data_IF_086667795942
#
_entry.id   IF_086667795942
#
_cell.length_a   1.000
_cell.length_b   1.000
_cell.length_c   1.000
_cell.angle_alpha   90.00
_cell.angle_beta   90.00
_cell.angle_gamma   90.00
#
_symmetry.space_group_name_H-M   'P 1'
#
loop_
_entity.id
_entity.type
_entity.pdbx_description
1 polymer ?
#
# COMPACT_ATOMS: atom_id res chain seq x y z
N UNK A 1 -5.10 -4.90 21.31
CA UNK A 1 -5.88 -5.20 20.41
C UNK A 1 -6.55 -6.86 19.94
N UNK A 2 -7.69 -6.59 19.54
CA UNK A 2 -8.58 -7.74 19.29
C UNK A 2 -8.52 -7.88 18.03
N UNK A 3 -7.79 -8.93 17.70
CA UNK A 3 -7.14 -9.39 15.94
C UNK A 3 -8.81 -10.44 15.24
N UNK A 4 -8.89 -9.46 14.74
CA UNK A 4 -10.64 -9.77 14.05
C UNK A 4 -10.40 -10.36 12.88
N UNK A 5 -8.95 -11.06 12.31
CA UNK A 5 -8.71 -11.71 10.96
C UNK A 5 -8.57 -13.21 12.51
N UNK A 6 -8.54 -13.55 13.12
CA UNK A 6 -8.00 -14.64 14.32
C UNK A 6 -8.28 -15.21 15.35
N UNK A 7 -9.48 -13.86 15.76
CA UNK A 7 -9.64 -13.92 16.91
C UNK A 7 -9.10 -14.12 18.43
N UNK A 8 -7.95 -13.15 17.72
CA UNK A 8 -6.42 -13.17 19.21
C UNK A 8 -6.50 -11.66 19.43
N UNK A 9 -6.40 -11.37 20.88
CA UNK A 9 -5.65 -10.08 21.39
C UNK A 9 -4.03 -10.47 20.57
N UNK A 10 -3.99 -9.34 20.33
CA UNK A 10 -2.32 -9.08 20.14
C UNK A 10 -2.56 -7.48 20.43
N UNK A 11 -1.34 -7.13 22.12
CA UNK A 11 -1.41 -5.81 22.27
C UNK A 11 -0.06 -5.31 22.19
N UNK A 12 -0.11 -4.10 21.65
CA UNK A 12 1.41 -3.50 21.29
C UNK A 12 1.64 -3.86 19.54
N UNK A 13 2.32 -3.00 19.59
CA UNK A 13 3.54 -3.28 17.83
C UNK A 13 4.30 -2.66 17.70
N UNK A 14 5.37 -2.51 16.94
CA UNK A 14 6.37 -1.89 16.38
C UNK A 14 5.92 -0.62 16.20
N UNK A 15 7.22 0.12 17.01
CA UNK A 15 7.18 1.35 16.68
C UNK A 15 7.55 1.82 15.31
N UNK A 16 7.08 3.13 15.18
CA UNK A 16 7.08 3.24 13.59
C UNK A 16 7.61 4.97 13.71
N UNK A 17 8.37 5.02 13.10
CA UNK A 17 8.88 6.91 13.73
C UNK A 17 8.55 7.18 11.71
N UNK A 18 8.05 8.92 12.05
CA UNK A 18 7.49 8.91 10.45
C UNK A 18 8.41 10.53 11.01
N UNK A 19 8.61 11.20 9.10
CA UNK A 19 8.93 12.61 9.79
C UNK A 19 8.03 13.98 9.27
N UNK A 20 7.57 14.14 10.21
CA UNK A 20 7.01 15.75 9.76
C UNK A 20 7.76 16.61 9.39
N UNK A 21 7.03 17.56 7.92
CA UNK A 21 7.42 18.15 7.43
C UNK A 21 6.49 19.33 6.90
N UNK A 22 6.94 20.54 6.53
CA UNK A 22 6.05 21.75 6.71
C UNK A 22 5.74 21.62 4.97
N UNK A 23 4.89 21.74 4.36
CA UNK A 23 3.93 22.04 3.19
C UNK A 23 4.44 23.29 2.49
N UNK A 24 4.46 23.85 1.44
CA UNK A 24 4.62 25.43 0.93
C UNK A 24 3.41 26.19 1.39
N UNK A 25 1.92 25.28 1.74
CA UNK A 25 0.89 26.29 1.87
C UNK A 25 0.77 26.14 3.59
N UNK A 26 2.08 25.76 4.14
CA UNK A 26 2.18 25.86 5.62
C UNK A 26 1.60 24.63 6.77
N UNK A 27 0.93 23.73 5.60
CA UNK A 27 0.29 22.42 6.09
C UNK A 27 1.04 21.40 6.53
N UNK A 28 0.95 20.78 7.55
CA UNK A 28 1.81 19.52 7.73
C UNK A 28 1.73 17.92 6.84
N UNK A 29 2.79 18.12 6.36
CA UNK A 29 3.13 16.79 5.64
C UNK A 29 3.73 15.48 6.40
N UNK A 30 3.49 14.14 5.99
CA UNK A 30 4.58 13.02 6.37
C UNK A 30 5.04 12.20 5.81
N UNK A 31 6.17 11.99 5.79
CA UNK A 31 7.23 11.00 4.87
C UNK A 31 7.63 9.90 6.03
N UNK A 32 8.71 8.95 4.98
CA UNK A 32 9.48 8.18 4.91
C UNK A 32 10.40 8.93 5.97
N UNK A 33 10.75 8.17 6.91
CA UNK A 33 12.37 8.96 7.39
C UNK A 33 13.76 8.84 6.53
N UNK A 34 14.70 9.39 5.96
CA UNK A 34 15.33 9.30 5.06
C UNK A 34 16.75 8.24 5.36
N UNK A 35 16.96 7.94 6.62
CA UNK A 35 17.66 7.10 7.29
C UNK A 35 17.12 5.36 7.22
N UNK A 36 15.63 5.27 7.12
CA UNK A 36 15.01 4.39 7.48
C UNK A 36 14.82 3.31 5.78
N UNK A 37 14.89 4.58 4.79
CA UNK A 37 14.77 4.58 3.37
C UNK A 37 16.07 3.74 2.95
N UNK A 38 17.07 4.36 3.20
CA UNK A 38 18.12 4.32 2.75
C UNK A 38 19.19 3.10 3.36
N UNK A 39 18.10 2.75 4.53
CA UNK A 39 18.56 1.22 5.19
C UNK A 39 18.72 0.26 3.92
N UNK A 40 17.21 -0.38 3.30
CA UNK A 40 17.17 -1.02 2.03
C UNK A 40 17.94 -0.21 0.70
N UNK A 41 19.65 -1.18 1.10
CA UNK A 41 19.92 -0.54 -0.17
C UNK A 41 20.27 -1.79 -1.42
N UNK A 42 19.83 -3.00 -1.37
CA UNK A 42 19.53 -3.23 -2.97
C UNK A 42 18.68 -3.35 -3.82
N UNK A 43 18.52 -2.31 -4.74
CA UNK A 43 17.12 -1.85 -5.40
C UNK A 43 17.15 -2.76 -6.71
N UNK A 44 16.05 -3.26 -6.25
CA UNK A 44 15.12 -3.84 -8.12
C UNK A 44 14.66 -2.80 -8.20
N UNK A 45 14.64 -2.49 -9.66
CA UNK A 45 13.59 -1.94 -10.57
C UNK A 45 12.86 -2.55 -11.21
N UNK A 46 11.66 -3.00 -11.04
CA UNK A 46 10.12 -3.46 -11.76
C UNK A 46 10.08 -2.61 -13.26
N UNK A 47 9.43 -3.10 -13.61
CA UNK A 47 8.79 -3.10 -15.03
C UNK A 47 7.25 -2.19 -14.90
N UNK A 48 7.33 -0.83 -15.89
CA UNK A 48 6.21 -0.07 -15.73
C UNK A 48 4.88 -1.26 -15.92
N UNK A 49 4.04 -0.76 -15.58
CA UNK A 49 2.67 -1.54 -15.58
C UNK A 49 1.37 -1.08 -16.10
N UNK A 50 0.89 -1.42 -17.24
CA UNK A 50 -0.74 -0.45 -16.83
C UNK A 50 -1.68 -1.26 -16.86
N UNK A 51 -2.50 -1.32 -15.88
CA UNK A 51 -3.37 -2.11 -15.17
C UNK A 51 -5.37 -1.10 -16.02
N UNK A 52 -5.60 -2.03 -17.04
CA UNK A 52 -6.87 -0.95 -17.39
C UNK A 52 -8.18 -2.42 -17.64
N UNK A 53 -9.58 -1.86 -17.31
CA UNK A 53 -10.45 -2.71 -17.25
C UNK A 53 -11.82 -1.79 -17.00
N UNK A 54 -12.41 -1.85 -17.51
CA UNK A 54 -13.50 -0.77 -18.28
C UNK A 54 -14.90 -1.03 -17.12
N UNK A 55 -14.93 -2.27 -16.93
CA UNK A 55 -15.55 -2.85 -15.52
C UNK A 55 -14.91 -4.14 -14.77
N UNK A 56 -15.16 -3.85 -13.30
CA UNK A 56 -14.61 -4.54 -12.28
C UNK A 56 -13.07 -4.06 -12.10
N UNK A 57 -12.45 -5.43 -11.65
CA UNK A 57 -10.99 -5.53 -11.18
C UNK A 57 -10.09 -5.94 -12.15
N UNK A 58 -9.06 -5.38 -12.11
CA UNK A 58 -7.97 -6.29 -12.70
C UNK A 58 -6.72 -5.92 -11.73
N UNK A 59 -5.67 -7.21 -12.05
CA UNK A 59 -4.40 -7.30 -11.03
C UNK A 59 -3.58 -8.14 -11.81
N UNK A 60 -2.29 -7.88 -11.28
CA UNK A 60 -1.03 -7.77 -11.59
C UNK A 60 0.17 -8.11 -10.48
N UNK A 61 0.44 -9.45 -10.24
CA UNK A 61 1.28 -9.72 -9.45
C UNK A 61 2.61 -9.07 -9.85
N UNK A 62 3.68 -8.29 -9.26
CA UNK A 62 4.61 -7.56 -10.00
C UNK A 62 5.63 -7.90 -9.08
N UNK A 63 6.18 -8.59 -7.25
CA UNK A 63 6.53 -9.27 -6.78
C UNK A 63 6.36 -10.40 -6.28
N UNK A 64 6.44 -12.06 -6.42
CA UNK A 64 5.99 -13.17 -6.19
C UNK A 64 7.02 -13.39 -4.51
N UNK A 65 7.86 -13.16 -4.24
CA UNK A 65 8.41 -13.48 -2.95
C UNK A 65 9.05 -12.31 -2.03
N UNK A 66 8.28 -11.78 -1.56
CA UNK A 66 8.57 -10.21 -0.96
C UNK A 66 9.54 -10.39 0.26
N UNK A 67 8.98 -11.50 1.06
CA UNK A 67 9.55 -11.85 2.36
C UNK A 67 8.63 -10.59 3.58
N UNK A 68 9.21 -10.59 4.66
CA UNK A 68 8.29 -9.93 5.90
C UNK A 68 8.77 -8.97 6.25
N UNK A 69 10.38 -8.16 5.62
CA UNK A 69 11.05 -6.59 5.75
C UNK A 69 11.29 -5.78 4.81
N UNK A 70 10.88 -5.16 3.61
CA UNK A 70 10.77 -4.83 2.43
C UNK A 70 10.35 -3.10 2.39
N UNK A 71 10.94 -2.20 1.51
CA UNK A 71 9.96 -1.54 0.72
C UNK A 71 9.53 -1.61 -0.62
N UNK A 72 8.85 -1.04 -0.80
CA UNK A 72 7.93 -1.01 -2.38
C UNK A 72 7.64 0.60 -2.62
N UNK A 73 8.22 0.88 -3.62
CA UNK A 73 8.05 2.29 -4.47
C UNK A 73 7.25 2.50 -5.87
N UNK A 74 6.51 3.35 -6.27
CA UNK A 74 5.87 3.76 -7.39
C UNK A 74 5.28 5.14 -7.46
N UNK A 75 4.77 5.46 -8.86
CA UNK A 75 4.28 6.59 -9.05
C UNK A 75 3.29 6.08 -9.81
N UNK A 76 1.75 6.55 -9.40
CA UNK A 76 0.47 5.95 -9.82
C UNK A 76 -0.30 7.23 -10.93
N UNK A 77 0.23 7.19 -12.41
CA UNK A 77 -1.03 7.62 -12.88
C UNK A 77 -2.75 7.61 -12.91
N UNK A 78 -3.58 8.09 -12.77
CA UNK A 78 -5.16 7.60 -12.75
C UNK A 78 -5.75 8.10 -14.40
N UNK A 79 -6.12 7.77 -15.24
CA UNK A 79 -7.10 7.31 -16.28
C UNK A 79 -8.81 6.96 -16.77
N UNK A 80 -9.36 7.88 -17.24
CA UNK A 80 -10.47 6.86 -17.81
C UNK A 80 -11.87 6.72 -16.56
N UNK A 81 -11.62 7.73 -15.96
CA UNK A 81 -12.59 8.14 -14.95
C UNK A 81 -11.93 7.04 -13.94
N UNK A 82 -11.26 5.92 -13.07
CA UNK A 82 -10.52 5.09 -12.56
C UNK A 82 -11.05 5.21 -11.68
N UNK A 83 -12.16 3.98 -10.68
CA UNK A 83 -12.82 4.21 -9.34
C UNK A 83 -11.75 4.57 -8.01
N UNK A 84 -11.26 2.60 -8.63
CA UNK A 84 -9.81 2.66 -7.66
C UNK A 84 -8.75 1.78 -7.99
N UNK A 85 -7.59 2.45 -7.34
CA UNK A 85 -6.26 1.23 -7.42
C UNK A 85 -5.68 1.22 -6.36
N UNK A 86 -5.01 -0.25 -6.48
CA UNK A 86 -4.59 -0.74 -5.08
C UNK A 86 -3.07 -1.03 -5.76
N UNK A 87 -2.32 -1.16 -3.97
CA UNK A 87 -1.11 -1.97 -3.85
C UNK A 87 -1.29 -3.00 -2.62
N UNK A 88 -1.52 -4.16 -3.31
CA UNK A 88 -1.98 -5.18 -2.35
C UNK A 88 -0.44 -6.12 -1.81
N UNK A 89 -0.50 -6.34 -0.17
CA UNK A 89 0.89 -7.03 0.48
C UNK A 89 0.36 -8.20 0.86
N UNK A 90 1.69 -9.25 1.21
CA UNK A 90 1.27 -10.87 1.22
C UNK A 90 0.02 -10.90 0.53
N UNK A 91 0.39 -10.94 -0.71
CA UNK A 91 -0.42 -10.98 -1.74
C UNK A 91 -0.26 -12.86 -1.98
N UNK A 92 -1.52 -13.72 -2.15
CA UNK A 92 -1.22 -15.02 -2.34
C UNK A 92 -2.61 -14.96 -3.69
N UNK A 93 -1.31 -15.46 -4.94
CA UNK A 93 -1.51 -15.56 -6.41
C UNK A 93 -2.94 -16.55 -6.54
N UNK A 94 -2.74 -17.67 -6.20
CA UNK A 94 -4.15 -18.56 -6.07
C UNK A 94 -5.13 -18.62 -5.41
N UNK A 95 -5.24 -17.77 -4.54
CA UNK A 95 -6.76 -17.36 -3.36
C UNK A 95 -7.14 -16.06 -3.84
N UNK A 96 -6.06 -15.13 -4.42
CA UNK A 96 -6.26 -13.58 -4.64
C UNK A 96 -6.55 -12.73 -3.04
N UNK A 97 -5.88 -13.35 -2.49
CA UNK A 97 -6.17 -13.01 -0.84
C UNK A 97 -4.75 -12.27 -0.47
N UNK A 98 -5.04 -10.97 -0.22
CA UNK A 98 -4.26 -9.95 0.11
C UNK A 98 -4.64 -8.53 0.74
N UNK A 99 -3.60 -8.01 1.78
CA UNK A 99 -3.72 -6.71 1.98
C UNK A 99 -3.90 -5.80 1.50
N UNK A 100 -4.59 -4.93 1.31
CA UNK A 100 -4.43 -3.50 -0.18
C UNK A 100 -4.73 -2.22 1.14
N UNK A 101 -3.58 -1.56 0.16
CA UNK A 101 -3.89 0.40 0.43
C UNK A 101 -4.88 0.15 -0.93
N UNK A 102 -5.60 0.78 -0.60
CA UNK A 102 -6.42 1.02 -2.13
C UNK A 102 -7.28 2.35 -1.94
N UNK A 103 -6.38 3.59 -2.89
CA UNK A 103 -6.98 4.66 -3.18
C UNK A 103 -8.22 4.86 -4.28
N UNK A 104 -9.23 5.32 -3.30
CA UNK A 104 -10.88 5.64 -3.75
C UNK A 104 -10.89 6.74 -4.30
N UNK A 105 -10.19 6.97 -5.72
CA UNK A 105 -9.89 7.86 -6.74
C UNK A 105 -10.99 9.28 -6.34
N UNK A 106 -12.54 8.94 -6.66
CA UNK A 106 -13.35 9.90 -6.34
C UNK A 106 -13.98 10.39 -4.90
N UNK A 107 -13.32 9.93 -3.90
CA UNK A 107 -13.57 10.14 -2.78
C UNK A 107 -12.25 10.44 -2.07
N UNK A 108 -11.15 10.68 -2.68
CA UNK A 108 -10.36 11.60 -2.11
C UNK A 108 -9.45 10.83 -0.92
N UNK A 109 -9.65 9.55 -0.99
CA UNK A 109 -9.37 8.90 0.01
C UNK A 109 -8.73 7.65 0.05
N UNK A 110 -7.48 7.27 0.69
CA UNK A 110 -6.97 6.08 0.93
C UNK A 110 -7.42 5.01 2.11
N UNK A 111 -7.53 3.83 1.95
CA UNK A 111 -7.62 3.00 2.72
C UNK A 111 -7.34 1.68 2.87
N UNK A 112 -7.13 0.67 4.28
CA UNK A 112 -6.43 -0.40 4.38
C UNK A 112 -7.50 -1.31 4.55
N UNK A 113 -7.31 -2.21 3.33
CA UNK A 113 -8.45 -3.52 3.27
C UNK A 113 -7.61 -4.74 3.59
N UNK A 114 -8.70 -5.74 3.79
CA UNK A 114 -7.92 -7.43 3.60
C UNK A 114 -9.38 -7.67 2.49
N UNK A 115 -8.35 -8.04 0.72
CA UNK A 115 -8.76 -8.58 -0.28
C UNK A 115 -9.16 -9.92 -0.43
N UNK A 116 -10.13 -10.85 -0.92
CA UNK A 116 -11.61 -10.23 -0.89
C UNK A 116 -11.97 -9.72 0.50
N UNK A 117 -12.89 -8.81 1.48
CA UNK A 117 -13.83 -8.70 2.09
C UNK A 117 -14.16 -9.92 2.91
N UNK A 118 -14.94 -10.60 1.81
CA UNK A 118 -15.47 -11.72 2.30
C UNK A 118 -14.81 -13.17 2.59
N UNK A 119 -15.05 -13.79 3.83
CA UNK A 119 -15.92 -14.02 4.61
C UNK A 119 -15.42 -12.74 6.16
N UNK A 120 -15.31 -12.21 5.94
CA UNK A 120 -14.30 -11.55 6.75
C UNK A 120 -15.45 -10.39 7.55
N UNK A 121 -15.14 -10.12 9.01
CA UNK A 121 -15.85 -8.77 9.32
C UNK A 121 -15.47 -7.59 8.63
N UNK A 122 -16.61 -6.67 8.36
CA UNK A 122 -16.27 -5.62 7.89
C UNK A 122 -15.43 -4.49 8.79
N UNK A 123 -15.81 -4.99 10.03
CA UNK A 123 -15.15 -4.14 11.62
C UNK A 123 -13.81 -4.07 11.42
N UNK A 124 -12.76 -4.64 10.78
CA UNK A 124 -11.67 -4.64 10.78
C UNK A 124 -10.94 -3.28 9.87
N UNK A 125 -11.74 -2.77 9.43
CA UNK A 125 -11.21 -1.51 8.45
C UNK A 125 -11.94 0.06 8.94
N UNK A 126 -12.71 -0.69 10.52
CA UNK A 126 -13.33 0.66 10.17
C UNK A 126 -11.76 1.88 11.26
N UNK A 127 -12.03 3.24 10.98
CA UNK A 127 -10.49 4.16 11.19
C UNK A 127 -9.43 3.84 10.33
N UNK A 128 -9.27 2.80 9.42
CA UNK A 128 -7.90 2.44 8.74
C UNK A 128 -8.38 3.48 7.27
N UNK A 129 -8.20 4.77 7.47
CA UNK A 129 -8.36 5.68 6.33
C UNK A 129 -7.49 7.14 6.55
N UNK A 130 -7.66 7.60 5.38
CA UNK A 130 -7.11 9.06 5.45
C UNK A 130 -7.33 9.70 4.31
N UNK A 131 -7.59 11.20 4.17
CA UNK A 131 -7.99 11.93 2.89
C UNK A 131 -6.44 11.66 2.34
N UNK A 132 -6.97 11.90 1.11
CA UNK A 132 -5.58 12.06 0.27
C UNK A 132 -6.02 12.68 -1.43
N UNK A 133 -5.23 13.70 -1.75
CA UNK A 133 -5.56 13.98 -3.22
C UNK A 133 -4.07 13.82 -4.44
N UNK A 134 -4.53 13.99 -5.54
CA UNK A 134 -3.59 13.59 -6.38
C UNK A 134 -2.64 15.12 -6.48
N UNK A 135 -1.32 14.93 -6.47
CA UNK A 135 -0.44 15.76 -7.01
C UNK A 135 -0.85 17.12 -8.03
N UNK A 136 -0.43 18.14 -8.46
CA UNK A 136 -1.12 18.66 -9.09
C UNK A 136 -0.77 18.26 -10.62
N UNK A 137 0.33 17.57 -10.98
CA UNK A 137 0.33 16.52 -12.15
C UNK A 137 -0.48 15.32 -12.47
N UNK A 138 -1.47 15.12 -11.28
CA UNK A 138 -2.74 14.26 -11.54
C UNK A 138 -1.82 12.86 -11.08
N UNK A 139 -0.87 12.77 -10.63
CA UNK A 139 -0.06 11.43 -9.79
C UNK A 139 -0.25 11.18 -8.40
N UNK A 140 0.26 9.77 -7.88
CA UNK A 140 0.25 9.88 -6.86
C UNK A 140 1.47 8.64 -6.14
N UNK A 141 2.35 9.36 -5.77
CA UNK A 141 3.72 8.86 -5.28
C UNK A 141 3.37 8.17 -4.20
N UNK A 142 3.89 6.73 -3.93
CA UNK A 142 3.51 5.83 -3.44
C UNK A 142 4.51 5.37 -2.87
N UNK A 143 5.09 4.98 -1.34
CA UNK A 143 6.23 4.75 -0.42
C UNK A 143 5.70 3.49 0.53
N UNK A 144 5.99 2.61 0.34
CA UNK A 144 5.45 1.09 1.06
C UNK A 144 6.54 0.71 2.07
N UNK A 145 6.72 0.58 3.26
CA UNK A 145 7.50 0.05 3.91
C UNK A 145 6.95 -1.33 4.74
N UNK A 146 7.08 -2.57 4.87
CA UNK A 146 6.54 -3.29 5.57
C UNK A 146 8.00 -4.05 6.21
N UNK A 147 7.17 -4.38 7.52
CA UNK A 147 7.99 -4.79 8.81
C UNK A 147 7.55 -5.83 9.36
N UNK A 148 7.49 -7.36 9.26
CA UNK A 148 6.45 -8.22 9.42
C UNK A 148 5.04 -7.66 9.35
N UNK A 149 4.43 -7.64 10.67
CA UNK A 149 2.98 -7.71 10.78
C UNK A 149 2.40 -5.68 10.75
N UNK A 150 3.49 -5.02 10.12
CA UNK A 150 2.86 -4.13 10.32
C UNK A 150 3.59 -3.52 8.95
N UNK A 151 2.34 -2.64 8.38
CA UNK A 151 2.59 -2.03 6.96
C UNK A 151 2.64 -0.28 7.23
N UNK A 152 3.13 0.23 6.37
CA UNK A 152 2.92 1.57 6.38
C UNK A 152 2.90 2.18 5.10
N UNK A 153 2.00 2.90 4.59
CA UNK A 153 2.14 3.87 3.72
C UNK A 153 2.50 5.06 3.76
N UNK A 154 2.88 5.64 2.54
CA UNK A 154 3.24 7.29 2.46
C UNK A 154 2.92 7.73 1.16
N UNK A 155 1.96 8.56 1.27
CA UNK A 155 1.23 9.01 -0.11
C UNK A 155 0.92 10.12 -0.34
N UNK A 156 1.61 10.78 -0.86
CA UNK A 156 1.45 12.24 -1.54
C UNK A 156 1.35 13.34 -0.20
N UNK A 157 2.36 12.97 1.06
CA UNK A 157 2.60 13.36 2.25
C UNK A 157 1.84 13.06 3.63
N UNK A 158 1.03 11.83 2.96
CA UNK A 158 -0.17 11.25 4.15
C UNK A 158 0.77 9.70 4.35
N UNK A 159 0.58 9.41 5.71
CA UNK A 159 0.86 8.34 6.35
C UNK A 159 -0.46 7.37 6.51
N UNK A 160 -0.57 6.16 6.28
CA UNK A 160 -1.09 5.08 6.82
C UNK A 160 -0.60 4.13 7.48
N UNK A 161 -0.51 3.72 8.80
CA UNK A 161 -0.66 2.69 9.30
C UNK A 161 -0.88 1.71 8.99
N UNK A 162 -1.03 0.53 8.87
CA UNK A 162 -1.93 -0.76 9.17
C UNK A 162 -1.04 -2.17 9.94
N UNK A 163 -2.02 -3.05 10.50
CA UNK A 163 -1.25 -3.84 10.70
C UNK A 163 -1.92 -5.20 9.77
N UNK A 164 -0.77 -6.32 9.59
CA UNK A 164 -1.37 -7.49 8.76
C UNK A 164 -1.26 -8.88 9.62
N UNK A 165 -2.32 -9.23 10.03
CA UNK A 165 -2.37 -10.25 11.27
C UNK A 165 -1.56 -11.50 10.39
N UNK A 166 -2.69 -12.18 9.50
CA UNK A 166 -1.97 -13.49 8.64
C UNK A 166 -1.20 -12.95 7.79
N UNK A 167 -0.41 -14.15 7.42
CA UNK A 167 0.64 -14.14 6.16
C UNK A 167 -0.01 -15.03 5.12
N UNK A 168 -1.39 -15.03 3.67
CA UNK A 168 -1.83 -15.69 2.84
C UNK A 168 -0.93 -15.98 1.77
N UNK A 169 0.17 -15.04 1.40
CA UNK A 169 1.20 -15.17 0.62
C UNK A 169 2.21 -14.54 0.86
N UNK A 170 3.20 -14.19 0.00
CA UNK A 170 3.99 -13.41 -0.28
C UNK A 170 4.70 -12.56 -1.19
N UNK A 171 3.12 -12.27 -2.10
CA UNK A 171 3.82 -11.13 -2.97
C UNK A 171 3.13 -9.65 -2.64
N UNK A 172 3.48 -9.00 -3.67
CA UNK A 172 2.96 -7.60 -4.12
C UNK A 172 2.19 -7.67 -5.14
N UNK A 173 0.83 -7.71 -5.39
CA UNK A 173 0.04 -7.12 -6.32
C UNK A 173 -0.29 -5.74 -6.52
N UNK A 174 -0.36 -5.34 -7.70
CA UNK A 174 -1.24 -4.11 -8.24
C UNK A 174 -2.78 -4.09 -8.54
N UNK A 175 -3.27 -3.43 -8.41
CA UNK A 175 -5.00 -3.51 -9.09
C UNK A 175 -5.73 -2.28 -8.81
N UNK A 176 -6.14 -2.43 -10.28
CA UNK A 176 -7.36 -1.01 -11.01
C UNK A 176 -8.58 -1.70 -11.04
N UNK A 177 -9.61 -0.63 -10.78
CA UNK A 177 -11.07 -0.96 -10.99
C UNK A 177 -11.58 0.14 -11.49
N UNK A 178 -12.53 -0.35 -12.55
CA UNK A 178 -13.04 0.32 -13.53
C UNK A 178 -12.14 1.51 -14.36
N UNK A 179 -11.68 1.07 -14.69
CA UNK A 179 -10.60 2.81 -15.10
C UNK A 179 -9.53 1.82 -15.49
N UNK A 180 -8.43 2.60 -15.78
CA UNK A 180 -7.10 3.08 -16.12
C UNK A 180 -6.05 3.45 -15.31
N UNK A 181 -5.14 2.75 -14.30
CA UNK A 181 -4.09 2.77 -13.56
C UNK A 181 -2.84 2.59 -14.15
N UNK A 182 -1.58 3.33 -14.41
CA UNK A 182 -0.26 3.54 -14.95
C UNK A 182 0.49 3.74 -13.39
N UNK A 183 1.09 2.74 -13.16
CA UNK A 183 1.85 2.41 -12.34
C UNK A 183 3.44 2.69 -13.32
N UNK A 184 4.16 3.63 -12.68
CA UNK A 184 5.72 3.60 -13.66
C UNK A 184 6.82 3.99 -12.11
N UNK A 185 8.41 3.77 -12.47
CA UNK A 185 9.34 4.40 -12.02
C UNK A 185 9.29 3.22 -10.51
N UNK A 186 8.60 2.07 -11.05
CA UNK A 186 8.78 0.83 -9.82
C UNK A 186 10.04 0.37 -9.52
N UNK A 187 10.36 0.45 -7.86
CA UNK A 187 11.16 -0.48 -7.57
C UNK A 187 10.57 -0.97 -6.06
N UNK A 188 11.63 -2.23 -6.20
CA UNK A 188 11.67 -2.84 -4.51
C UNK A 188 12.68 -2.94 -3.98
N UNK A 189 12.99 -3.48 -2.69
CA UNK A 189 14.31 -4.09 -1.86
C UNK A 189 13.92 -4.57 -0.82
N UNK A 190 14.66 -5.62 -0.12
CA UNK A 190 14.44 -6.29 0.81
C UNK A 190 15.95 -5.72 2.17
N UNK A 191 15.34 -5.46 3.70
CA UNK A 191 16.03 -5.46 4.40
C UNK A 191 17.22 -6.26 3.87
N UNK A 192 18.37 -6.17 4.36
CA UNK A 192 19.27 -7.40 4.38
C UNK A 192 19.39 -7.52 5.82
N UNK A 193 18.91 -8.88 6.40
CA UNK A 193 18.78 -9.76 7.28
C UNK A 193 20.06 -10.61 7.39
N UNK A 194 20.71 -9.90 8.39
CA UNK A 194 22.00 -10.83 9.18
C UNK A 194 21.80 -12.01 9.11
#
# INVERSE_FOLDING_TARGET
DENSDNEQFIWAGTFVAHEIYQREDGTLGCRVPQTVWDAFKEKTVLADETLKRESGRVTKQVVSNAGDCYRFETTVTVKDGLRSFSVGLRDNEETGVSYCFTVLCAQNRVIFEKVPNWPWPQMNNIGLERPVHPNEDGTYHIQIIADDTIATLYINGVALNARMYTQPGDGIVLAAEDGTAVFKDMSFAKFPLK
#
